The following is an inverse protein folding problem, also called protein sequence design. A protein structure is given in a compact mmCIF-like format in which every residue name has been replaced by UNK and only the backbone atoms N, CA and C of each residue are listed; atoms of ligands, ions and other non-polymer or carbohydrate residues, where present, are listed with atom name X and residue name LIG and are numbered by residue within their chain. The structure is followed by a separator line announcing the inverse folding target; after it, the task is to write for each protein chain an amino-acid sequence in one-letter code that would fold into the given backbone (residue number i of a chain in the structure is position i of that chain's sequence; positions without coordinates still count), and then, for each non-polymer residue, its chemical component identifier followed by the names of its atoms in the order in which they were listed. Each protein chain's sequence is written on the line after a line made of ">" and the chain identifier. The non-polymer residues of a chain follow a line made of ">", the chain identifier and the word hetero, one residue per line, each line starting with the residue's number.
data_IF_134031210948
#
_entry.id   IF_134031210948
#
_cell.length_a   1.000
_cell.length_b   1.000
_cell.length_c   1.000
_cell.angle_alpha   90.00
_cell.angle_beta   90.00
_cell.angle_gamma   90.00
#
_symmetry.space_group_name_H-M   'P 1'
#
loop_
_entity.id
_entity.type
_entity.pdbx_description
1 polymer ?
#
# COMPACT_ATOMS: atom_id res chain seq x y z
N UNK A 1 -9.43 4.41 -10.23
CA UNK A 1 -10.22 5.83 -9.84
C UNK A 1 -9.84 6.48 -8.70
N UNK A 2 -9.78 7.97 -9.27
CA UNK A 2 -9.29 9.35 -8.47
C UNK A 2 -9.73 9.14 -6.71
N UNK A 3 -8.88 8.87 -5.88
CA UNK A 3 -9.62 8.81 -4.32
C UNK A 3 -9.95 7.90 -3.82
N UNK A 4 -9.63 6.49 -4.57
CA UNK A 4 -10.17 5.44 -3.95
C UNK A 4 -9.22 4.59 -2.93
N UNK A 5 -9.62 4.01 -2.14
CA UNK A 5 -8.51 3.11 -0.69
C UNK A 5 -8.26 1.89 -0.93
N UNK A 6 -6.58 2.00 -1.27
CA UNK A 6 -5.91 1.08 -1.61
C UNK A 6 -5.22 0.55 -0.35
N UNK A 7 -5.87 0.67 0.70
CA UNK A 7 -5.14 -0.21 1.63
C UNK A 7 -5.05 -1.46 1.71
N UNK A 8 -4.11 -2.19 2.61
CA UNK A 8 -3.26 -3.36 2.32
C UNK A 8 -4.48 -4.49 2.01
N UNK A 9 -5.45 -4.31 3.04
CA UNK A 9 -6.71 -5.16 3.65
C UNK A 9 -8.16 -5.21 2.50
N UNK A 10 -7.99 -3.84 2.00
CA UNK A 10 -9.06 -3.80 0.41
C UNK A 10 -8.22 -4.16 -1.08
N UNK A 11 -6.86 -4.14 -0.98
CA UNK A 11 -6.50 -4.77 -1.84
C UNK A 11 -6.67 -6.27 -2.07
N UNK A 12 -6.39 -6.81 -0.97
CA UNK A 12 -6.46 -8.22 -0.55
C UNK A 12 -7.33 -8.93 0.59
N UNK A 13 -8.37 -8.40 0.34
CA UNK A 13 -9.28 -9.20 1.53
C UNK A 13 -9.36 -10.55 1.70
N UNK A 14 -9.27 -11.09 1.35
CA UNK A 14 -9.12 -13.22 0.88
C UNK A 14 -7.73 -13.20 1.70
N UNK A 15 -6.82 -12.35 1.79
CA UNK A 15 -5.94 -12.83 2.69
C UNK A 15 -5.64 -12.25 4.38
N UNK A 16 -6.88 -11.79 4.74
CA UNK A 16 -6.84 -10.87 5.59
C UNK A 16 -6.46 -11.38 7.14
N UNK A 17 -6.75 -12.46 6.93
CA UNK A 17 -5.68 -13.34 8.00
C UNK A 17 -4.84 -13.95 8.11
N UNK A 18 -3.89 -13.88 7.18
CA UNK A 18 -2.43 -14.12 6.71
C UNK A 18 -1.68 -12.64 7.11
N UNK A 19 -2.02 -11.61 6.55
CA UNK A 19 -1.89 -10.39 6.45
C UNK A 19 -2.11 -9.95 8.32
N UNK A 20 -3.18 -10.49 8.94
CA UNK A 20 -3.20 -10.27 10.58
C UNK A 20 -1.88 -11.38 10.95
N UNK A 21 -1.56 -12.34 11.02
CA UNK A 21 -0.59 -13.26 11.89
C UNK A 21 0.77 -12.36 11.15
N UNK A 22 1.07 -12.22 9.92
CA UNK A 22 2.34 -11.74 9.29
C UNK A 22 2.45 -10.15 10.57
N UNK A 23 1.48 -9.43 10.51
CA UNK A 23 1.84 -8.38 11.17
C UNK A 23 2.13 -8.28 12.31
N UNK A 24 1.92 -9.35 13.00
CA UNK A 24 1.98 -9.60 14.43
C UNK A 24 3.38 -10.02 14.31
N UNK A 25 3.91 -11.17 13.55
CA UNK A 25 4.82 -12.28 13.74
C UNK A 25 5.91 -12.04 13.18
N UNK A 26 5.58 -10.75 12.40
CA UNK A 26 7.50 -10.21 11.40
C UNK A 26 7.25 -8.50 11.46
N UNK A 27 8.11 -7.95 12.10
CA UNK A 27 8.23 -6.64 12.83
C UNK A 27 7.99 -5.94 10.83
N UNK A 28 9.41 -6.26 9.74
CA UNK A 28 9.49 -6.22 8.69
C UNK A 28 8.03 -6.22 8.04
N UNK A 29 7.14 -6.99 8.22
CA UNK A 29 6.08 -7.19 7.29
C UNK A 29 5.41 -6.20 7.62
N UNK A 30 5.08 -5.98 9.33
CA UNK A 30 4.54 -4.45 10.39
C UNK A 30 4.81 -3.77 9.43
N UNK A 31 6.16 -3.36 9.22
CA UNK A 31 6.35 -1.50 8.69
C UNK A 31 6.36 -1.69 7.54
N UNK A 32 6.44 -2.44 6.49
CA UNK A 32 6.02 -2.16 5.20
C UNK A 32 4.79 -2.18 4.78
N UNK A 33 3.81 -2.77 5.75
CA UNK A 33 2.17 -2.36 5.37
C UNK A 33 1.67 -1.36 6.19
N UNK A 34 2.92 -0.38 7.31
CA UNK A 34 2.45 0.63 7.10
C UNK A 34 2.72 1.53 6.71
N UNK A 35 3.91 1.35 5.72
CA UNK A 35 4.39 2.43 4.64
C UNK A 35 3.85 2.38 3.49
N UNK A 36 3.07 0.77 3.33
CA UNK A 36 2.50 0.71 1.94
C UNK A 36 1.13 2.11 2.52
N UNK A 37 0.39 1.25 3.63
CA UNK A 37 -0.89 2.58 3.62
C UNK A 37 -0.51 4.16 3.75
N UNK A 38 0.60 3.61 4.20
CA UNK A 38 0.80 5.80 4.62
C UNK A 38 1.06 6.20 3.22
N UNK A 39 1.64 5.88 2.52
CA UNK A 39 1.56 6.23 0.50
C UNK A 39 0.54 5.84 0.09
N UNK A 40 -0.34 5.08 0.35
CA UNK A 40 -1.79 5.47 -0.56
C UNK A 40 -2.80 6.45 0.25
N UNK A 41 -2.45 6.72 1.86
CA UNK A 41 -3.12 8.12 2.07
C UNK A 41 -2.70 9.05 1.60
N UNK A 42 -1.58 9.33 1.40
CA UNK A 42 -0.23 10.65 1.00
C UNK A 42 -0.92 10.51 -0.57
N UNK A 43 -1.38 9.63 -1.79
CA UNK A 43 -1.55 9.60 -2.70
C UNK A 43 -3.09 9.90 -3.02
N UNK A 44 -3.63 9.51 -2.25
CA UNK A 44 -5.20 9.42 -2.28
C UNK A 44 -5.79 11.45 -1.63
N UNK A 45 -4.56 11.47 -0.80
CA UNK A 45 -4.92 12.86 -0.25
C UNK A 45 -4.45 13.75 -1.29
N UNK A 46 -3.49 13.69 -2.29
CA UNK A 46 -3.15 14.41 -3.09
C UNK A 46 -3.94 14.52 -4.47
N UNK A 47 -4.35 13.15 -4.76
CA UNK A 47 -5.48 13.40 -5.50
C UNK A 47 -6.87 14.11 -5.21
N UNK A 48 -7.24 13.68 -4.23
CA UNK A 48 -8.39 14.87 -4.16
C UNK A 48 -8.14 16.12 -3.60
N UNK A 49 -7.16 16.46 -3.65
CA UNK A 49 -6.50 17.94 -3.77
C UNK A 49 -6.19 18.08 -4.98
N UNK A 50 -6.82 17.55 -6.25
CA UNK A 50 -6.75 17.44 -7.60
C UNK A 50 -4.68 17.96 -8.14
N UNK A 51 -3.93 16.61 -7.70
CA UNK A 51 -2.48 16.62 -7.90
C UNK A 51 -2.10 17.69 -7.93
N UNK A 52 -1.66 18.25 -6.62
CA UNK A 52 -0.91 19.58 -6.80
C UNK A 52 0.26 19.19 -6.60
N UNK A 53 0.87 18.71 -6.93
CA UNK A 53 2.62 18.36 -7.12
C UNK A 53 2.44 17.79 -8.70
N UNK A 54 3.66 17.88 -9.10
CA UNK A 54 3.99 17.67 -10.93
C UNK A 54 3.80 16.12 -11.10
N UNK A 55 3.57 15.75 -12.28
CA UNK A 55 3.42 14.15 -12.73
C UNK A 55 4.63 13.33 -12.45
N UNK A 56 5.56 13.85 -12.16
CA UNK A 56 6.37 12.78 -12.30
C UNK A 56 6.85 12.69 -10.64
N UNK A 57 6.54 13.66 -9.61
CA UNK A 57 6.35 13.46 -8.61
C UNK A 57 5.01 12.20 -8.33
N UNK A 58 4.30 12.40 -8.56
CA UNK A 58 2.87 11.55 -8.33
C UNK A 58 3.11 10.29 -9.02
N UNK A 59 3.75 9.80 -9.77
CA UNK A 59 4.55 8.95 -10.44
C UNK A 59 5.12 7.80 -9.72
N UNK A 60 6.26 8.68 -9.40
CA UNK A 60 7.20 8.21 -8.14
C UNK A 60 6.65 7.24 -7.31
N UNK A 61 5.88 8.28 -6.67
CA UNK A 61 4.81 7.72 -5.07
C UNK A 61 3.81 6.48 -5.60
N UNK A 62 2.91 6.60 -6.83
CA UNK A 62 2.15 5.37 -6.90
C UNK A 62 3.05 4.19 -7.56
N UNK A 63 4.56 4.44 -8.28
CA UNK A 63 4.95 3.36 -8.24
C UNK A 63 5.83 2.49 -6.77
N UNK A 64 6.17 3.55 -6.39
CA UNK A 64 7.01 3.11 -4.87
C UNK A 64 5.66 2.37 -4.35
N UNK A 65 4.32 2.84 -4.21
CA UNK A 65 3.54 2.09 -3.85
C UNK A 65 3.05 0.68 -4.74
N UNK A 66 3.47 0.47 -5.95
CA UNK A 66 2.84 -0.71 -6.47
C UNK A 66 4.18 -1.39 -6.15
N UNK A 67 5.59 -1.14 -5.89
CA UNK A 67 6.55 -2.02 -5.53
C UNK A 67 6.16 -2.64 -4.42
N UNK A 68 5.91 -1.93 -3.16
CA UNK A 68 5.37 -2.01 -1.60
C UNK A 68 4.18 -3.55 -2.23
N UNK A 69 3.44 -3.23 -2.83
CA UNK A 69 2.29 -4.46 -2.74
C UNK A 69 2.75 -5.30 -3.34
N UNK A 70 3.65 -5.10 -4.34
CA UNK A 70 4.19 -6.61 -5.26
C UNK A 70 4.99 -7.41 -3.83
N UNK A 71 5.27 -6.33 -3.20
CA UNK A 71 6.73 -6.99 -1.95
C UNK A 71 5.87 -7.80 -0.99
N UNK A 72 4.59 -7.46 -0.76
CA UNK A 72 3.67 -7.64 0.59
C UNK A 72 3.44 -8.70 -0.04
N UNK A 73 2.79 -8.77 -1.05
CA UNK A 73 2.06 -9.84 -2.20
C UNK A 73 2.64 -10.99 -1.96
N UNK A 74 3.64 -10.77 -2.15
CA UNK A 74 4.55 -11.95 -2.60
C UNK A 74 4.62 -12.92 -0.93
N UNK A 75 5.65 -12.40 0.57
CA UNK A 75 5.10 -12.87 1.51
C UNK A 75 3.81 -13.23 2.06
N UNK A 76 2.90 -12.68 1.44
CA UNK A 76 1.70 -13.23 1.83
C UNK A 76 0.93 -14.41 1.15
N UNK A 77 1.83 -14.99 -0.05
CA UNK A 77 0.98 -15.81 -0.64
C UNK A 77 2.19 -17.03 -0.55
N UNK A 78 3.60 -16.86 0.33
CA UNK A 78 4.45 -17.90 0.64
C UNK A 78 4.27 -18.31 1.54
N UNK A 79 3.87 -19.31 1.68
CA UNK A 79 3.60 -20.14 2.86
C UNK A 79 4.65 -20.66 3.25
#
# INVERSE_FOLDING_TARGET
>A
MLGEDHSLLNEFPEHGDAIHQLSQNDMSFANDVKEYNSLDREIRALELRGSPINDTAMNKLKHSRATLKDSLYQRIVVK
#
